data_IF_285767210247
#
_entry.id   IF_285767210247
#
_cell.length_a   1.000
_cell.length_b   1.000
_cell.length_c   1.000
_cell.angle_alpha   90.00
_cell.angle_beta   90.00
_cell.angle_gamma   90.00
#
_symmetry.space_group_name_H-M   'P 1'
#
loop_
_entity.id
_entity.type
_entity.pdbx_description
1 polymer ?
#
# COMPACT_ATOMS: atom_id res chain seq x y z
N UNK A 1 -6.84 75.90 -36.11
CA UNK A 1 -5.62 75.40 -35.64
C UNK A 1 -6.51 74.05 -35.06
N UNK A 2 -6.33 73.18 -35.22
CA UNK A 2 -6.82 71.89 -34.98
C UNK A 2 -5.54 70.59 -35.57
N UNK A 3 -5.03 70.37 -35.27
CA UNK A 3 -3.92 68.98 -35.33
C UNK A 3 -3.98 67.87 -34.09
N UNK A 4 -5.32 67.31 -33.62
CA UNK A 4 -5.36 66.43 -32.71
C UNK A 4 -6.01 65.24 -33.39
N UNK A 5 -6.01 64.75 -33.91
CA UNK A 5 -6.19 63.33 -34.46
C UNK A 5 -5.08 62.02 -34.66
N UNK A 6 -3.99 62.67 -35.08
CA UNK A 6 -3.12 61.59 -35.56
C UNK A 6 -2.09 61.10 -34.77
N UNK A 7 -2.11 61.41 -33.82
CA UNK A 7 -1.30 60.94 -32.14
C UNK A 7 -2.08 59.67 -31.41
N UNK A 8 -3.41 59.72 -31.64
CA UNK A 8 -4.51 58.36 -31.04
C UNK A 8 -4.60 57.10 -32.08
N UNK A 9 -3.93 57.33 -33.04
CA UNK A 9 -4.08 56.33 -33.92
C UNK A 9 -2.52 55.83 -33.74
N UNK A 10 -1.69 56.21 -33.77
CA UNK A 10 -0.02 55.96 -34.13
C UNK A 10 -0.51 55.23 -32.41
N UNK A 11 -0.61 55.97 -31.82
CA UNK A 11 -0.93 55.53 -29.96
C UNK A 11 -1.63 53.68 -30.33
N UNK A 12 -2.79 53.01 -30.83
CA UNK A 12 -3.47 52.11 -30.99
C UNK A 12 -2.64 51.28 -31.77
N UNK A 13 -2.28 51.71 -32.57
CA UNK A 13 -1.41 50.71 -33.73
C UNK A 13 0.21 50.29 -32.89
N UNK A 14 0.69 50.97 -32.33
CA UNK A 14 1.67 50.59 -31.42
C UNK A 14 1.50 49.76 -30.67
N UNK A 15 0.15 50.16 -29.93
CA UNK A 15 -0.10 49.23 -28.72
C UNK A 15 -0.60 47.70 -29.07
N UNK A 16 -1.18 47.36 -30.70
CA UNK A 16 -1.98 46.59 -31.02
C UNK A 16 -0.87 45.58 -31.37
N UNK A 17 0.65 46.12 -32.17
CA UNK A 17 1.75 45.84 -32.46
C UNK A 17 2.95 44.80 -31.52
N UNK A 18 2.30 45.46 -30.15
CA UNK A 18 3.31 45.36 -28.79
C UNK A 18 2.23 44.14 -28.24
N UNK A 19 1.07 44.32 -28.06
CA UNK A 19 0.14 43.38 -27.62
C UNK A 19 0.13 41.81 -28.58
N UNK A 20 0.18 41.59 -29.70
CA UNK A 20 0.59 40.63 -30.43
C UNK A 20 1.77 39.59 -30.33
N UNK A 21 2.58 39.94 -30.05
CA UNK A 21 3.77 38.52 -29.81
C UNK A 21 3.70 38.75 -28.40
N UNK A 22 3.49 39.89 -27.11
CA UNK A 22 3.40 39.35 -25.68
C UNK A 22 2.39 38.20 -25.61
N UNK A 23 1.35 38.50 -26.24
CA UNK A 23 -0.06 37.07 -26.30
C UNK A 23 1.22 35.93 -27.00
N UNK A 24 1.56 35.85 -27.54
CA UNK A 24 1.94 34.72 -28.40
C UNK A 24 3.04 34.19 -27.53
N UNK A 25 3.85 35.16 -26.86
CA UNK A 25 4.53 34.70 -25.58
C UNK A 25 4.23 33.69 -24.69
N UNK A 26 3.37 34.26 -23.94
CA UNK A 26 2.33 34.31 -22.92
C UNK A 26 1.99 32.97 -22.99
N UNK A 27 1.37 32.59 -24.11
CA UNK A 27 0.45 31.87 -24.54
C UNK A 27 1.56 30.08 -24.77
N UNK A 28 3.16 30.58 -25.68
CA UNK A 28 3.62 29.90 -26.01
C UNK A 28 4.29 29.42 -24.43
N UNK A 29 4.82 30.28 -23.54
CA UNK A 29 4.96 29.88 -22.37
C UNK A 29 4.67 28.99 -21.11
N UNK A 30 3.29 29.83 -21.64
CA UNK A 30 1.77 28.76 -20.47
C UNK A 30 1.72 27.36 -21.13
N UNK A 31 1.59 26.73 -22.31
CA UNK A 31 1.83 25.90 -23.17
C UNK A 31 3.15 24.42 -22.51
N UNK A 32 4.11 25.33 -22.77
CA UNK A 32 5.35 24.92 -22.53
C UNK A 32 5.12 24.48 -20.72
N UNK A 33 4.91 25.09 -19.86
CA UNK A 33 4.04 24.64 -18.50
C UNK A 33 3.33 24.10 -18.30
N UNK A 34 2.09 23.88 -18.95
CA UNK A 34 1.14 22.60 -18.75
C UNK A 34 1.54 21.58 -19.62
N UNK A 35 2.37 21.64 -20.33
CA UNK A 35 2.88 20.24 -21.15
C UNK A 35 3.99 19.72 -19.74
N UNK A 36 4.52 20.17 -18.70
CA UNK A 36 5.70 20.18 -18.09
C UNK A 36 4.49 19.46 -16.97
N UNK A 37 3.79 19.78 -16.47
CA UNK A 37 2.29 19.34 -15.50
C UNK A 37 1.36 18.66 -16.15
N UNK A 38 1.10 18.19 -17.44
CA UNK A 38 0.82 17.09 -17.94
C UNK A 38 1.26 16.03 -17.95
N UNK A 39 2.92 15.88 -17.94
CA UNK A 39 3.57 14.80 -17.68
C UNK A 39 3.27 14.51 -16.33
N UNK A 40 3.67 15.68 -15.79
CA UNK A 40 3.83 15.07 -13.88
C UNK A 40 1.91 14.88 -13.38
N UNK A 41 1.27 14.86 -14.16
CA UNK A 41 -0.15 14.29 -13.55
C UNK A 41 -0.66 13.20 -14.61
N UNK A 42 -0.39 13.20 -15.56
CA UNK A 42 -0.16 11.70 -16.16
C UNK A 42 0.97 10.33 -15.98
N UNK A 43 1.67 10.88 -14.77
CA UNK A 43 2.78 9.90 -14.55
C UNK A 43 2.08 9.41 -13.41
N UNK A 44 0.84 9.52 -12.79
CA UNK A 44 -0.13 8.19 -12.24
C UNK A 44 -0.42 7.33 -13.33
N UNK A 45 0.57 7.05 -13.30
CA UNK A 45 0.65 5.74 -14.94
C UNK A 45 -0.27 5.15 -14.95
N UNK A 46 -0.95 4.90 -15.89
CA UNK A 46 -2.20 3.80 -16.42
C UNK A 46 -1.32 2.70 -15.70
N UNK A 47 -0.09 1.77 -15.89
CA UNK A 47 0.35 0.98 -15.11
C UNK A 47 0.30 0.98 -13.75
N UNK A 48 0.74 2.47 -12.84
CA UNK A 48 0.59 2.22 -11.46
C UNK A 48 -0.90 2.39 -11.13
N UNK A 49 -2.51 2.52 -11.64
CA UNK A 49 -3.34 2.26 -11.12
C UNK A 49 -3.66 0.48 -11.66
N UNK A 50 -3.11 0.03 -12.55
CA UNK A 50 -3.39 -1.45 -13.46
C UNK A 50 -2.25 -2.34 -12.21
N UNK A 51 -1.08 -1.87 -11.52
CA UNK A 51 -0.45 -2.35 -10.43
C UNK A 51 -0.87 -2.41 -8.83
N UNK A 52 -1.99 -1.52 -9.20
CA UNK A 52 -2.51 -1.23 -7.62
C UNK A 52 -3.64 -2.08 -7.87
N UNK A 53 -4.42 -2.15 -9.19
CA UNK A 53 -5.55 -2.79 -9.45
C UNK A 53 -5.15 -4.20 -9.18
N UNK A 54 -4.16 -4.87 -9.66
CA UNK A 54 -3.40 -6.06 -9.86
C UNK A 54 -3.55 -6.78 -8.05
N UNK A 55 -2.53 -5.75 -7.25
CA UNK A 55 -2.17 -6.04 -6.09
C UNK A 55 -3.67 -6.29 -5.14
N UNK A 56 -4.87 -5.39 -5.76
CA UNK A 56 -6.39 -5.10 -5.08
C UNK A 56 -6.95 -6.59 -5.22
N UNK A 57 -6.68 -6.78 -6.22
CA UNK A 57 -7.87 -8.36 -7.45
C UNK A 57 -6.60 -9.73 -6.96
N UNK A 58 -5.31 -9.49 -6.55
CA UNK A 58 -4.70 -10.72 -6.37
C UNK A 58 -5.50 -11.88 -6.03
N UNK A 59 -5.73 -12.92 -6.00
CA UNK A 59 -6.48 -14.05 -5.24
C UNK A 59 -6.14 -14.48 -3.53
N UNK A 60 -6.65 -13.76 -2.84
CA UNK A 60 -6.30 -14.14 -1.47
C UNK A 60 -6.80 -15.59 -1.00
N UNK A 61 -6.33 -16.34 0.00
CA UNK A 61 -6.59 -17.19 0.50
C UNK A 61 -6.35 -17.11 1.88
N UNK A 62 -7.27 -17.66 2.98
CA UNK A 62 -7.55 -17.25 3.94
C UNK A 62 -7.11 -18.60 5.21
N UNK A 63 -6.56 -18.49 6.32
CA UNK A 63 -6.21 -19.85 7.37
C UNK A 63 -5.87 -19.28 8.76
N UNK A 64 -6.96 -19.68 9.27
CA UNK A 64 -6.93 -19.45 11.19
C UNK A 64 -5.97 -20.43 11.64
N UNK A 65 -5.14 -19.89 12.14
CA UNK A 65 -4.07 -20.86 13.46
C UNK A 65 -4.29 -20.78 14.94
N UNK A 66 -4.42 -21.68 15.49
CA UNK A 66 -4.53 -21.98 17.02
C UNK A 66 -3.34 -22.62 17.51
N UNK A 67 -2.68 -21.70 18.57
CA UNK A 67 -1.88 -22.49 18.85
C UNK A 67 -0.91 -21.27 20.13
N UNK A 68 -0.17 -22.01 21.33
CA UNK A 68 0.65 -21.00 22.51
C UNK A 68 1.50 -20.16 21.59
N UNK A 69 1.67 -18.85 22.40
CA UNK A 69 2.27 -18.22 22.08
C UNK A 69 3.83 -18.59 21.99
N UNK A 70 4.38 -19.50 22.71
CA UNK A 70 5.35 -20.16 22.31
C UNK A 70 6.15 -20.08 21.01
N UNK A 71 4.97 -20.59 20.26
CA UNK A 71 5.32 -21.07 18.72
C UNK A 71 4.67 -20.01 17.58
N UNK A 72 4.72 -18.72 18.19
CA UNK A 72 4.86 -17.56 17.18
C UNK A 72 6.21 -16.84 16.66
N UNK A 73 7.18 -17.03 17.18
CA UNK A 73 8.45 -16.72 16.15
C UNK A 73 8.63 -18.15 15.41
N UNK A 74 8.12 -18.68 15.39
CA UNK A 74 8.36 -20.42 14.25
C UNK A 74 6.80 -20.05 13.33
N UNK A 75 6.03 -19.85 13.62
CA UNK A 75 4.88 -19.40 12.58
C UNK A 75 4.95 -18.06 11.67
N UNK A 76 5.49 -16.65 12.19
CA UNK A 76 5.95 -15.79 11.63
C UNK A 76 6.99 -16.36 10.52
N UNK A 77 8.43 -17.38 11.25
CA UNK A 77 9.68 -17.56 10.35
C UNK A 77 9.23 -18.68 8.88
N UNK A 78 8.20 -19.07 9.79
CA UNK A 78 7.47 -19.64 8.35
C UNK A 78 6.84 -19.06 7.28
N UNK A 79 6.13 -18.03 7.30
CA UNK A 79 5.53 -16.82 6.40
C UNK A 79 6.70 -16.24 5.96
N UNK A 80 7.49 -15.68 6.95
CA UNK A 80 8.72 -14.94 6.50
C UNK A 80 9.56 -16.13 5.24
N UNK A 81 9.59 -17.34 5.48
CA UNK A 81 10.39 -18.16 4.66
C UNK A 81 9.79 -18.14 2.92
N UNK A 82 8.26 -18.03 3.42
CA UNK A 82 7.22 -17.81 2.05
C UNK A 82 7.29 -16.59 1.46
N UNK A 83 7.97 -15.62 1.97
CA UNK A 83 8.03 -14.25 1.59
C UNK A 83 9.39 -14.02 1.06
N UNK A 84 9.87 -13.34 -0.57
CA UNK A 84 10.72 -12.99 -1.24
C UNK A 84 11.50 -11.71 -0.34
N UNK A 85 10.09 -10.56 -0.61
CA UNK A 85 10.36 -9.53 0.22
C UNK A 85 9.26 -9.06 0.68
N UNK A 86 9.40 -7.77 1.79
CA UNK A 86 8.43 -7.09 2.29
C UNK A 86 8.24 -7.09 3.71
N UNK A 87 8.79 -8.54 4.35
CA UNK A 87 8.38 -8.31 5.46
C UNK A 87 9.77 -8.47 6.00
N UNK A 88 10.92 -7.79 6.86
CA UNK A 88 11.89 -7.35 7.36
C UNK A 88 12.15 -7.70 8.72
N UNK A 89 13.43 -8.09 9.23
CA UNK A 89 13.56 -8.99 10.39
C UNK A 89 13.20 -7.82 11.65
N UNK A 90 13.56 -6.58 12.02
CA UNK A 90 12.63 -5.39 12.27
C UNK A 90 11.64 -5.50 12.70
N UNK A 91 10.34 -5.71 11.55
CA UNK A 91 8.75 -5.93 11.25
C UNK A 91 8.70 -6.93 11.68
N UNK A 92 9.17 -8.37 11.55
CA UNK A 92 9.54 -9.47 12.47
C UNK A 92 9.34 -9.55 13.95
N UNK A 93 10.53 -8.40 14.29
CA UNK A 93 10.61 -9.04 16.30
C UNK A 93 9.37 -7.86 16.73
N UNK A 94 9.01 -6.71 15.72
CA UNK A 94 8.29 -5.34 15.96
C UNK A 94 6.99 -6.58 16.20
N UNK A 95 6.39 -7.02 15.06
CA UNK A 95 5.11 -7.94 15.51
C UNK A 95 5.06 -8.94 16.81
N UNK A 96 6.23 -9.86 17.01
CA UNK A 96 5.91 -10.41 17.81
C UNK A 96 5.94 -10.30 19.38
N UNK A 97 6.64 -8.79 19.22
CA UNK A 97 6.60 -7.87 20.35
C UNK A 97 5.51 -7.31 20.77
N UNK A 98 4.71 -7.22 19.84
CA UNK A 98 3.42 -6.31 19.80
C UNK A 98 2.29 -7.38 20.04
N UNK A 99 2.69 -8.45 19.74
CA UNK A 99 1.25 -10.08 19.65
C UNK A 99 2.02 -10.55 21.32
N UNK A 100 3.18 -10.54 21.72
CA UNK A 100 3.37 -11.10 23.46
C UNK A 100 2.68 -10.12 24.48
N UNK A 101 2.89 -8.58 23.99
CA UNK A 101 2.53 -7.64 25.17
C UNK A 101 0.73 -7.13 25.17
N UNK A 102 0.39 -8.07 24.19
CA UNK A 102 -0.77 -7.52 23.98
C UNK A 102 -2.38 -8.42 25.05
N UNK A 103 -3.01 -7.24 25.66
CA UNK A 103 -3.74 -7.45 26.24
C UNK A 103 -4.68 -8.80 26.18
N UNK A 104 -5.10 -9.66 26.68
CA UNK A 104 -6.16 -10.71 26.67
C UNK A 104 -7.45 -10.21 25.75
N UNK A 105 -8.58 -10.95 25.15
CA UNK A 105 -8.92 -10.71 24.15
C UNK A 105 -9.42 -9.85 23.42
N UNK A 106 -8.52 -8.74 23.25
CA UNK A 106 -8.34 -8.15 22.29
C UNK A 106 -8.07 -8.85 21.14
N UNK A 107 -8.81 -7.48 19.39
CA UNK A 107 -8.07 -8.31 18.20
C UNK A 107 -7.49 -7.19 17.96
N UNK A 108 -6.30 -7.61 17.35
CA UNK A 108 -5.10 -6.39 16.68
C UNK A 108 -5.30 -7.28 14.95
N UNK A 109 -5.32 -6.52 14.62
CA UNK A 109 -4.88 -6.47 13.37
C UNK A 109 -3.13 -5.67 12.68
N UNK A 110 -2.58 -6.49 11.40
CA UNK A 110 -1.70 -5.65 10.45
C UNK A 110 -1.65 -6.52 9.35
N UNK A 111 -1.58 -5.33 8.40
CA UNK A 111 -1.16 -5.71 6.90
C UNK A 111 0.25 -5.33 6.56
N UNK A 112 1.00 -5.87 5.62
CA UNK A 112 2.29 -5.72 5.31
C UNK A 112 2.14 -6.00 3.61
N UNK A 113 2.70 -5.05 3.09
CA UNK A 113 2.67 -5.84 1.59
C UNK A 113 3.82 -6.28 1.34
N UNK A 114 3.77 -7.69 0.68
CA UNK A 114 4.46 -8.77 0.16
C UNK A 114 5.04 -9.08 -1.33
N UNK A 115 6.12 -9.71 -1.29
CA UNK A 115 6.56 -10.02 -2.75
C UNK A 115 6.55 -11.63 -2.64
N UNK A 116 5.78 -12.61 -3.02
CA UNK A 116 5.91 -13.96 -3.10
C UNK A 116 5.96 -14.38 -4.81
N UNK A 117 7.04 -14.71 -5.36
CA UNK A 117 7.40 -15.32 -6.97
C UNK A 117 6.89 -14.12 -8.31
N UNK A 118 7.27 -13.06 -7.38
CA UNK A 118 7.54 -11.65 -8.81
C UNK A 118 6.19 -11.24 -8.61
N UNK A 119 5.19 -11.59 -7.31
CA UNK A 119 3.82 -10.90 -7.72
C UNK A 119 3.99 -10.16 -5.98
N UNK A 120 3.42 -9.02 -6.47
CA UNK A 120 3.43 -8.11 -5.00
C UNK A 120 1.74 -8.33 -4.26
N UNK A 121 1.27 -8.87 -3.52
CA UNK A 121 0.10 -8.78 -2.50
C UNK A 121 0.18 -8.51 -1.13
N UNK A 122 -0.99 -8.41 -0.48
CA UNK A 122 -1.38 -7.86 1.07
C UNK A 122 -0.96 -8.89 2.11
N UNK A 123 -0.06 -8.96 2.63
CA UNK A 123 -0.17 -10.08 4.01
C UNK A 123 -1.22 -9.29 4.94
N UNK A 124 -2.57 -10.04 5.28
CA UNK A 124 -2.81 -9.68 6.61
C UNK A 124 -2.82 -10.63 7.64
N UNK A 125 -3.08 -10.30 8.67
CA UNK A 125 -2.36 -10.79 9.35
C UNK A 125 -3.59 -9.94 10.68
N UNK A 126 -4.09 -11.05 11.50
CA UNK A 126 -5.33 -10.86 12.72
C UNK A 126 -4.89 -11.47 13.72
N UNK A 127 -4.82 -11.29 15.11
CA UNK A 127 -4.74 -11.96 16.00
C UNK A 127 -5.64 -11.78 17.28
N UNK A 128 -6.04 -12.36 18.22
CA UNK A 128 -5.92 -12.66 19.58
C UNK A 128 -5.57 -13.53 20.48
N UNK A 129 -4.98 -12.76 21.75
CA UNK A 129 -4.38 -13.94 22.77
C UNK A 129 -5.25 -14.00 23.84
N UNK A 130 -5.94 -14.97 24.18
CA UNK A 130 -6.41 -15.26 25.30
C UNK A 130 -5.84 -15.29 26.90
N UNK A 131 -6.62 -15.53 27.72
CA UNK A 131 -6.02 -15.15 28.78
C UNK A 131 -5.05 -16.49 29.35
N UNK A 132 -5.01 -17.37 28.93
CA UNK A 132 -4.11 -19.06 28.92
C UNK A 132 -2.73 -18.23 27.99
N UNK A 133 -2.59 -17.65 27.78
CA UNK A 133 -1.77 -17.61 26.54
C UNK A 133 -1.69 -18.17 25.10
N UNK A 134 -2.77 -18.55 24.64
CA UNK A 134 -2.90 -18.74 23.31
C UNK A 134 -3.10 -18.00 22.63
N UNK A 135 -2.88 -17.79 21.36
CA UNK A 135 -3.60 -17.56 19.90
C UNK A 135 -3.81 -17.91 18.80
N UNK A 136 -5.21 -17.08 18.82
CA UNK A 136 -5.70 -17.10 17.52
C UNK A 136 -4.94 -16.57 16.71
N UNK A 137 -4.73 -16.57 15.19
CA UNK A 137 -4.10 -16.35 14.71
C UNK A 137 -4.66 -16.64 12.82
N UNK A 138 -5.01 -15.14 12.36
CA UNK A 138 -5.94 -15.61 11.14
C UNK A 138 -4.70 -14.72 9.68
N UNK A 139 -4.57 -15.33 8.90
CA UNK A 139 -3.67 -15.28 8.26
C UNK A 139 -4.02 -15.46 6.72
N UNK A 140 -4.32 -14.38 6.09
CA UNK A 140 -4.83 -14.11 4.70
C UNK A 140 -3.57 -13.93 4.00
N UNK A 141 -3.50 -14.46 3.09
CA UNK A 141 -1.97 -13.67 1.63
C UNK A 141 -2.52 -14.71 0.55
N UNK A 142 -1.45 -14.56 -0.61
CA UNK A 142 -1.48 -15.14 -1.34
C UNK A 142 -1.53 -16.88 -1.57
N UNK A 143 -2.06 -17.32 -2.54
CA UNK A 143 -2.59 -18.98 -2.47
C UNK A 143 -1.02 -19.60 -1.75
N UNK A 144 0.05 -19.34 -2.59
CA UNK A 144 1.02 -19.92 -1.97
C UNK A 144 1.63 -19.75 -0.48
N UNK A 145 1.67 -18.97 -0.52
CA UNK A 145 1.78 -18.62 1.29
C UNK A 145 0.95 -19.43 1.83
N UNK A 146 -0.44 -19.87 1.38
CA UNK A 146 -1.13 -20.67 3.00
C UNK A 146 -1.28 -21.63 2.58
N UNK A 147 -1.19 -22.51 1.12
CA UNK A 147 -1.01 -23.71 1.36
C UNK A 147 0.54 -24.28 1.90
N UNK A 148 1.54 -23.44 2.19
CA UNK A 148 2.91 -23.97 2.76
C UNK A 148 2.37 -23.51 4.06
N UNK A 149 1.55 -22.56 4.76
CA UNK A 149 1.41 -22.65 6.02
C UNK A 149 0.71 -23.66 6.64
N UNK A 150 -0.81 -24.07 5.49
CA UNK A 150 -1.55 -25.36 5.72
C UNK A 150 -0.99 -27.03 6.14
N UNK A 151 0.57 -26.46 5.43
CA UNK A 151 1.71 -27.81 5.53
C UNK A 151 2.11 -27.76 6.68
N UNK A 152 2.73 -26.60 7.66
CA UNK A 152 3.14 -26.62 8.53
C UNK A 152 2.20 -26.84 9.38
N UNK A 153 1.10 -26.14 9.37
CA UNK A 153 -0.12 -26.03 10.66
C UNK A 153 -0.14 -27.81 10.73
N UNK A 154 0.42 -28.67 10.03
CA UNK A 154 0.04 -30.32 10.66
C UNK A 154 1.24 -30.28 11.44
N UNK A 155 2.39 -29.48 11.76
CA UNK A 155 3.33 -30.09 12.07
C UNK A 155 3.31 -29.45 13.43
N UNK A 156 2.76 -28.16 13.68
CA UNK A 156 2.62 -27.09 15.27
C UNK A 156 1.48 -28.08 15.96
N UNK A 157 1.98 -28.01 17.74
CA UNK A 157 1.02 -28.78 18.32
C UNK A 157 -0.45 -27.43 18.31
N UNK A 158 -1.73 -28.06 18.30
CA UNK A 158 -2.83 -27.49 18.70
C UNK A 158 -2.87 -27.36 19.77
N UNK A 159 -3.16 -26.00 19.89
CA UNK A 159 -4.02 -25.77 21.38
C UNK A 159 -5.29 -26.15 21.62
N UNK A 160 -5.36 -26.67 23.11
CA UNK A 160 -5.94 -27.57 23.19
C UNK A 160 -7.09 -26.85 23.61
N UNK A 161 -8.69 -26.84 22.90
CA UNK A 161 -9.95 -26.40 23.08
C UNK A 161 -9.96 -25.53 24.45
N UNK A 162 -10.40 -24.47 24.59
CA UNK A 162 -10.89 -23.68 25.94
C UNK A 162 -11.90 -24.80 26.31
N UNK A 163 -12.00 -24.79 27.45
CA UNK A 163 -13.38 -25.92 27.73
C UNK A 163 -14.68 -24.71 28.11
N UNK A 164 -15.49 -24.15 27.24
CA UNK A 164 -16.49 -23.53 27.62
C UNK A 164 -17.48 -23.98 28.84
N UNK A 165 -17.25 -23.40 29.66
CA UNK A 165 -18.08 -23.31 31.15
C UNK A 165 -19.37 -22.57 30.60
N UNK A 166 -20.19 -23.48 30.54
CA UNK A 166 -21.46 -22.85 30.35
C UNK A 166 -22.28 -21.90 30.85
#
# INVERSE_FOLDING_TARGET
>A
MHEAPADLSNFLIASVLIAWPTALLMTWWLRRRCARKLERIGEASSEEILAELDTAYAPQSGITIRTQTEYLPYLVETIREQIDHGLGDQQVQSLIERIDHQRPHHERHAVFPVENKGVTSNLSLQWVRDAQDRIELKVRAAPGIIRALRSHKKRIPRAKPARVKG
#
